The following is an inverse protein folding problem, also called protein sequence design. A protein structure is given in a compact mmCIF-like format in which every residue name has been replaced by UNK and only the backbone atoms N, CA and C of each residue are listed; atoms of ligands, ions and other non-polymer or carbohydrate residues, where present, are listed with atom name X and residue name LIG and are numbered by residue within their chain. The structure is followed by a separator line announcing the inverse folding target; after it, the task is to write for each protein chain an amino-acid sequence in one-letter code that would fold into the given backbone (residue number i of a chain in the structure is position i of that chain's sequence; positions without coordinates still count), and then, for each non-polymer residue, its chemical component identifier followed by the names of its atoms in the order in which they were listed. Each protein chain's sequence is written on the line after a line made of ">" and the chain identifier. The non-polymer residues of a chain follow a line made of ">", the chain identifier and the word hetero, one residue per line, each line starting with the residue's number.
data_IF_979648170900
#
_entry.id   IF_979648170900
#
_cell.length_a   1.000
_cell.length_b   1.000
_cell.length_c   1.000
_cell.angle_alpha   90.00
_cell.angle_beta   90.00
_cell.angle_gamma   90.00
#
_symmetry.space_group_name_H-M   'P 1'
#
loop_
_entity.id
_entity.type
_entity.pdbx_description
1 polymer ?
#
# COMPACT_ATOMS: atom_id res chain seq x y z
N UNK A 1 -5.23 -10.75 -2.63
CA UNK A 1 -4.75 -9.28 -2.55
C UNK A 1 -3.39 -9.12 -2.89
N UNK A 2 -2.89 -8.71 -3.85
CA UNK A 2 -1.64 -8.06 -4.05
C UNK A 2 -0.92 -6.73 -3.38
N UNK A 3 -0.30 -6.44 -2.85
CA UNK A 3 0.65 -5.27 -2.41
C UNK A 3 1.41 -4.72 -2.91
N UNK A 4 1.58 -3.90 -3.91
CA UNK A 4 2.63 -3.22 -4.24
C UNK A 4 2.97 -2.38 -3.38
N UNK A 5 4.81 -2.70 -2.76
CA UNK A 5 5.31 -2.01 -1.93
C UNK A 5 6.18 -0.51 -2.19
N UNK A 6 6.14 0.47 -2.03
CA UNK A 6 6.40 1.53 -2.40
C UNK A 6 7.77 1.45 -1.50
N UNK A 7 8.87 1.71 -2.39
CA UNK A 7 10.25 1.40 -1.58
C UNK A 7 10.99 2.31 -0.63
N UNK A 8 10.35 3.46 -0.08
CA UNK A 8 9.74 3.83 1.07
C UNK A 8 9.87 2.99 2.66
N UNK A 9 9.04 2.32 2.52
CA UNK A 9 8.79 1.53 3.31
C UNK A 9 8.91 0.00 3.57
N UNK A 10 9.66 -0.67 1.94
CA UNK A 10 10.09 -1.79 1.73
C UNK A 10 10.90 -2.61 3.18
N UNK A 11 11.66 -2.22 3.87
CA UNK A 11 12.53 -2.48 4.83
C UNK A 11 11.06 -2.84 6.09
N UNK A 12 10.34 -1.99 6.33
CA UNK A 12 9.40 -1.88 7.30
C UNK A 12 8.38 -3.04 6.77
N UNK A 13 8.09 -3.17 5.80
CA UNK A 13 6.67 -4.21 4.95
C UNK A 13 7.01 -6.03 5.40
N UNK A 14 8.35 -6.48 5.65
CA UNK A 14 8.61 -7.34 6.14
C UNK A 14 8.25 -7.68 7.88
N UNK A 15 7.95 -6.79 8.50
CA UNK A 15 7.46 -6.93 9.90
C UNK A 15 6.11 -6.98 9.70
N UNK A 16 5.29 -5.61 8.90
CA UNK A 16 4.49 -5.76 8.45
C UNK A 16 3.49 -6.95 8.01
N UNK A 17 4.60 -7.98 7.17
CA UNK A 17 3.55 -8.60 7.03
C UNK A 17 3.84 -10.25 7.83
N UNK A 18 5.04 -10.06 8.60
CA UNK A 18 5.24 -10.97 9.81
C UNK A 18 3.78 -10.99 10.76
N UNK A 19 3.65 -9.58 11.00
CA UNK A 19 2.15 -9.67 12.08
C UNK A 19 1.10 -9.82 11.25
N UNK A 20 0.82 -9.90 9.94
CA UNK A 20 -0.50 -10.43 9.10
C UNK A 20 -0.32 -11.68 9.67
N UNK A 21 0.59 -12.51 9.11
CA UNK A 21 1.13 -13.79 9.42
C UNK A 21 1.22 -14.49 10.89
N UNK A 22 1.31 -13.65 11.64
CA UNK A 22 1.76 -14.00 13.13
C UNK A 22 -0.24 -14.41 13.68
N UNK A 23 -0.83 -13.59 13.27
CA UNK A 23 -2.02 -13.37 12.90
C UNK A 23 -3.04 -14.93 12.23
N UNK A 24 -2.42 -15.58 11.64
CA UNK A 24 -2.97 -16.25 10.84
C UNK A 24 -3.98 -16.01 9.79
N UNK A 25 -3.96 -14.88 9.48
CA UNK A 25 -4.24 -14.28 8.19
C UNK A 25 -4.30 -14.99 7.11
N UNK A 26 -2.90 -15.18 6.78
CA UNK A 26 -2.27 -15.53 6.03
C UNK A 26 -2.97 -17.14 4.94
N UNK A 27 -3.77 -17.84 5.85
CA UNK A 27 -3.95 -19.26 5.66
C UNK A 27 -5.50 -19.37 5.35
N UNK A 28 -6.66 -17.55 5.90
CA UNK A 28 -7.65 -17.39 5.36
C UNK A 28 -7.30 -16.72 4.17
N UNK A 29 -6.68 -16.09 3.68
CA UNK A 29 -7.07 -14.77 2.73
C UNK A 29 -5.47 -14.64 1.74
N UNK A 30 -5.11 -15.11 0.65
CA UNK A 30 -4.34 -14.82 0.20
C UNK A 30 -3.52 -13.34 0.00
N UNK A 31 -2.57 -13.05 0.62
CA UNK A 31 -1.91 -11.29 0.63
C UNK A 31 -0.16 -11.76 0.68
N UNK A 32 -0.11 -10.91 -0.74
CA UNK A 32 1.24 -10.87 -1.25
C UNK A 32 1.77 -9.40 -1.16
N UNK A 33 3.07 -9.04 -0.74
CA UNK A 33 3.70 -7.84 -0.68
C UNK A 33 4.72 -8.05 -2.31
N UNK A 34 5.00 -7.19 -2.70
CA UNK A 34 5.92 -6.94 -3.94
C UNK A 34 6.55 -5.60 -4.18
N UNK A 35 7.59 -5.92 -4.52
CA UNK A 35 8.70 -4.93 -4.27
C UNK A 35 8.76 -4.34 -5.75
N UNK A 36 9.22 -2.78 -5.88
CA UNK A 36 9.24 -2.52 -7.21
C UNK A 36 10.21 -3.26 -8.30
N UNK A 37 11.66 -4.46 -7.40
CA UNK A 37 12.83 -4.46 -8.29
C UNK A 37 12.06 -5.79 -8.97
N UNK A 38 10.86 -6.63 -7.98
CA UNK A 38 9.86 -7.79 -8.29
C UNK A 38 9.16 -7.59 -10.02
N UNK A 39 8.96 -6.58 -10.00
CA UNK A 39 8.12 -5.81 -11.32
C UNK A 39 8.57 -5.53 -12.08
N UNK A 40 10.09 -5.05 -12.50
CA UNK A 40 10.96 -4.69 -12.82
C UNK A 40 10.95 -2.97 -12.83
N UNK A 41 9.78 -2.65 -12.04
CA UNK A 41 9.80 -1.10 -11.82
C UNK A 41 11.12 -0.21 -11.30
N UNK A 42 11.77 0.87 -11.82
CA UNK A 42 12.65 1.61 -11.55
C UNK A 42 12.11 2.18 -10.00
N UNK A 43 12.87 2.35 -8.93
CA UNK A 43 13.25 3.24 -7.47
C UNK A 43 12.86 4.59 -7.83
N UNK A 44 13.41 5.13 -9.18
CA UNK A 44 13.47 6.89 -9.44
C UNK A 44 11.83 6.90 -9.80
N UNK A 45 10.40 5.88 -10.26
CA UNK A 45 9.79 5.89 -11.21
C UNK A 45 9.29 6.92 -10.59
N UNK A 46 8.54 7.64 -11.34
CA UNK A 46 7.25 9.47 -10.72
C UNK A 46 6.05 8.70 -10.22
N UNK A 47 5.35 9.05 -9.44
CA UNK A 47 4.46 8.80 -8.75
C UNK A 47 3.26 8.27 -10.07
N UNK A 48 2.91 9.01 -10.97
CA UNK A 48 2.31 8.73 -11.81
C UNK A 48 2.37 7.16 -12.73
N UNK A 49 3.77 6.65 -13.07
CA UNK A 49 4.07 5.65 -13.45
C UNK A 49 3.85 4.32 -12.69
N UNK A 50 4.57 4.85 -11.30
CA UNK A 50 4.11 3.86 -10.15
C UNK A 50 2.43 3.64 -9.86
N UNK A 51 1.51 4.48 -9.81
CA UNK A 51 0.32 4.29 -9.76
C UNK A 51 -0.36 3.77 -11.07
N UNK A 52 -0.26 4.09 -12.19
CA UNK A 52 -0.69 3.51 -13.40
C UNK A 52 -0.25 2.32 -13.31
N UNK A 53 0.97 1.80 -13.21
CA UNK A 53 1.38 0.51 -12.70
C UNK A 53 0.50 -0.46 -11.97
N UNK A 54 0.46 0.37 -10.97
CA UNK A 54 -0.45 -0.75 -9.39
C UNK A 54 -1.71 -0.64 -10.19
N UNK A 55 -2.79 -0.06 -10.91
CA UNK A 55 -3.60 -0.11 -11.24
C UNK A 55 -3.68 -1.39 -11.89
N UNK A 56 -3.06 -1.14 -13.45
CA UNK A 56 -2.97 -1.79 -14.39
C UNK A 56 -2.85 -3.29 -13.84
N UNK A 57 -2.14 -3.61 -13.24
CA UNK A 57 -1.90 -5.12 -12.43
C UNK A 57 -2.84 -5.27 -11.61
N UNK A 58 -3.75 -4.49 -10.96
CA UNK A 58 -4.43 -4.75 -9.71
C UNK A 58 -3.58 -5.06 -8.81
N UNK A 59 -3.16 -4.08 -8.46
CA UNK A 59 -2.36 -3.82 -6.76
C UNK A 59 -2.38 -3.19 -6.26
N UNK A 60 -2.83 -2.85 -4.91
CA UNK A 60 -2.78 -2.03 -4.12
C UNK A 60 -2.04 -0.95 -3.55
N UNK A 61 -1.26 -0.32 -4.15
CA UNK A 61 -0.15 0.51 -3.49
C UNK A 61 -0.14 0.90 -2.03
N UNK A 62 1.16 0.25 -0.93
CA UNK A 62 1.08 0.51 0.22
C UNK A 62 2.37 1.55 0.20
N UNK A 63 2.27 2.38 1.48
CA UNK A 63 3.55 3.30 1.07
C UNK A 63 3.27 4.19 2.37
N UNK A 64 4.32 5.03 3.13
CA UNK A 64 4.52 5.49 4.20
C UNK A 64 5.50 6.86 3.77
N UNK A 65 4.56 8.33 3.65
CA UNK A 65 4.83 9.42 3.69
C UNK A 65 5.34 9.89 2.14
N UNK A 66 4.94 8.83 1.15
CA UNK A 66 5.31 10.06 -0.69
C UNK A 66 4.65 11.31 -0.17
N UNK A 67 5.79 12.17 -0.51
CA UNK A 67 5.35 13.11 -0.36
C UNK A 67 6.14 13.88 -1.48
N UNK A 68 6.34 13.88 -2.90
CA UNK A 68 6.28 14.64 -4.11
C UNK A 68 5.46 16.01 -4.23
N UNK A 69 6.10 16.73 -4.53
CA UNK A 69 6.31 18.32 -4.59
C UNK A 69 5.77 18.09 -6.41
N UNK A 70 4.64 18.29 -6.72
CA UNK A 70 4.67 18.81 -8.30
C UNK A 70 3.55 18.39 -8.93
N UNK A 71 3.31 18.12 -10.13
CA UNK A 71 2.69 17.96 -11.11
C UNK A 71 2.43 16.05 -11.14
N UNK A 72 3.17 15.56 -10.98
CA UNK A 72 3.56 14.56 -10.66
C UNK A 72 3.27 13.52 -9.20
N UNK A 73 2.85 14.25 -8.43
CA UNK A 73 2.59 13.93 -7.06
C UNK A 73 1.44 13.30 -7.26
N UNK A 74 1.55 12.06 -6.05
CA UNK A 74 0.25 11.02 -6.63
C UNK A 74 -0.34 11.45 -5.77
N UNK A 75 -1.13 12.55 -4.79
CA UNK A 75 -2.60 13.27 -4.89
C UNK A 75 -2.68 13.73 -6.32
N UNK A 76 -1.87 14.49 -6.95
CA UNK A 76 -2.27 15.17 -8.38
C UNK A 76 -2.80 14.18 -9.41
N UNK A 77 -1.99 12.90 -9.56
CA UNK A 77 -2.36 11.39 -10.27
C UNK A 77 -3.69 11.38 -9.65
N UNK A 78 -4.27 10.77 -8.26
CA UNK A 78 -5.28 10.75 -8.37
C UNK A 78 -6.50 11.32 -8.52
N UNK A 79 -6.35 12.43 -8.28
CA UNK A 79 -7.00 13.24 -8.85
C UNK A 79 -7.66 13.06 -10.31
N UNK A 80 -6.74 13.20 -10.98
CA UNK A 80 -6.58 13.37 -12.59
C UNK A 80 -7.08 12.04 -12.81
N UNK A 81 -6.85 10.97 -12.59
CA UNK A 81 -6.62 9.47 -13.47
C UNK A 81 -7.52 8.34 -12.58
N UNK A 82 -8.08 8.91 -11.04
CA UNK A 82 -8.76 7.93 -10.38
C UNK A 82 -10.45 7.73 -11.35
N UNK A 83 -10.74 6.55 -11.17
CA UNK A 83 -12.16 6.39 -11.33
C UNK A 83 -12.55 5.34 -10.24
N UNK A 84 -13.68 5.37 -10.53
CA UNK A 84 -14.90 4.62 -9.24
C UNK A 84 -14.26 2.81 -9.27
N UNK A 85 -13.69 2.20 -10.11
CA UNK A 85 -13.25 1.21 -10.07
C UNK A 85 -11.45 1.05 -9.50
N UNK A 86 -10.87 2.21 -9.60
CA UNK A 86 -9.79 2.00 -8.77
C UNK A 86 -9.24 1.91 -7.51
N UNK A 87 -8.69 1.26 -7.63
CA UNK A 87 -7.78 0.40 -6.31
C UNK A 87 -6.73 1.78 -5.73
N UNK A 88 -7.42 1.75 -3.67
CA UNK A 88 -6.94 2.17 -3.03
C UNK A 88 -5.34 2.49 -2.81
N UNK A 89 -4.89 3.73 -2.85
CA UNK A 89 -3.49 3.79 -2.16
C UNK A 89 -3.42 3.67 -0.39
N UNK A 90 -3.09 3.08 -0.13
CA UNK A 90 -2.82 2.83 1.70
C UNK A 90 -1.78 3.74 1.89
N UNK A 91 -1.74 4.32 2.83
CA UNK A 91 -0.70 5.09 3.34
C UNK A 91 -0.51 5.11 5.01
N UNK A 92 0.65 4.30 5.27
CA UNK A 92 0.85 4.33 7.10
C UNK A 92 1.07 5.33 7.60
N UNK A 93 0.49 5.47 8.87
CA UNK A 93 0.74 7.05 8.88
C UNK A 93 2.32 7.19 9.70
N UNK A 94 2.86 6.02 9.75
CA UNK A 94 3.92 6.69 10.77
C UNK A 94 4.84 5.48 10.70
N UNK A 95 5.84 4.95 9.17
CA UNK A 95 6.45 3.77 9.40
C UNK A 95 7.36 3.31 10.67
N UNK A 96 8.03 4.08 11.34
CA UNK A 96 8.82 4.18 12.66
C UNK A 96 8.58 3.66 13.46
N UNK A 97 7.20 3.59 13.42
CA UNK A 97 6.23 3.40 14.34
C UNK A 97 5.92 1.80 14.44
N UNK A 98 5.74 1.15 13.06
CA UNK A 98 5.92 -0.52 12.69
C UNK A 98 7.01 -0.95 13.36
N UNK A 99 8.36 -0.49 13.93
CA UNK A 99 9.29 -1.35 14.32
C UNK A 99 9.23 -1.19 15.68
N UNK A 100 8.60 -0.18 16.44
CA UNK A 100 8.95 -0.30 17.76
C UNK A 100 7.65 -0.10 18.78
N UNK A 101 6.74 -0.30 18.27
CA UNK A 101 4.99 0.15 18.71
C UNK A 101 4.30 -1.63 18.14
N UNK A 102 4.02 -2.23 19.27
CA UNK A 102 3.47 -3.58 18.84
C UNK A 102 2.48 -3.48 18.64
N UNK A 103 1.24 -2.38 19.07
CA UNK A 103 0.11 -2.00 19.02
C UNK A 103 -0.02 -1.23 17.94
N UNK A 104 0.29 -0.24 17.41
CA UNK A 104 0.48 0.06 16.64
C UNK A 104 0.60 -0.49 15.07
N UNK A 105 1.28 -1.46 15.08
CA UNK A 105 2.03 -2.47 13.77
C UNK A 105 0.46 -3.40 13.74
N UNK A 106 0.24 -3.79 15.29
CA UNK A 106 -0.94 -5.22 14.91
C UNK A 106 -2.45 -4.40 14.87
N UNK A 107 -2.49 -2.64 14.97
CA UNK A 107 -3.40 -2.01 14.53
C UNK A 107 -3.60 -1.98 12.67
N UNK A 108 -2.52 -1.73 12.60
CA UNK A 108 -2.12 -1.46 10.85
C UNK A 108 -1.98 -2.79 10.02
N UNK A 109 -2.01 -3.82 10.58
CA UNK A 109 -2.30 -4.91 9.95
C UNK A 109 -3.38 -5.75 9.81
N UNK A 110 -4.42 -5.16 10.83
CA UNK A 110 -5.68 -5.88 10.82
C UNK A 110 -6.30 -4.55 10.24
N UNK A 111 -6.09 -3.33 9.70
CA UNK A 111 -6.52 -2.57 8.82
C UNK A 111 -6.55 -2.91 7.35
N UNK A 112 -5.13 -3.11 6.63
CA UNK A 112 -4.71 -4.06 5.87
C UNK A 112 -5.37 -5.13 5.27
N UNK A 113 -5.70 -6.28 6.68
CA UNK A 113 -6.73 -7.19 6.41
C UNK A 113 -7.94 -7.32 6.08
N UNK A 114 -8.63 -5.83 6.67
CA UNK A 114 -10.11 -5.45 6.53
C UNK A 114 -10.01 -4.99 4.66
N UNK A 115 -8.92 -4.21 4.78
CA UNK A 115 -9.15 -3.27 3.27
C UNK A 115 -8.75 -4.57 2.24
N UNK A 116 -8.55 -5.53 2.26
CA UNK A 116 -7.94 -6.70 1.50
C UNK A 116 -9.45 -7.59 1.82
N UNK A 117 -9.96 -7.57 2.65
CA UNK A 117 -11.45 -8.63 2.77
C UNK A 117 -12.46 -7.66 2.00
N UNK A 118 -12.81 -6.53 2.12
CA UNK A 118 -13.69 -5.80 1.53
C UNK A 118 -13.15 -4.98 0.59
N UNK A 119 -12.75 -4.75 -0.18
CA UNK A 119 -11.68 -3.93 -1.30
C UNK A 119 -12.96 -3.42 -2.03
N UNK A 120 -14.08 -3.86 -2.55
CA UNK A 120 -15.06 -3.80 -3.01
C UNK A 120 -15.48 -1.91 -2.64
N UNK A 121 -15.90 -1.95 -1.53
CA UNK A 121 -16.31 -1.10 -0.42
C UNK A 121 -15.00 0.11 -0.57
N UNK A 122 -13.78 0.28 -0.55
CA UNK A 122 -12.61 0.82 -0.82
C UNK A 122 -12.57 1.29 -2.43
N UNK A 123 -12.74 0.56 -3.04
CA UNK A 123 -12.49 1.21 -4.79
C UNK A 123 -13.02 2.46 -5.11
N UNK A 124 -12.27 3.40 -5.44
CA UNK A 124 -12.19 4.45 -5.91
C UNK A 124 -12.36 5.90 -4.91
N UNK A 125 -11.76 5.14 -3.54
CA UNK A 125 -11.75 6.37 -2.15
C UNK A 125 -10.29 7.12 -2.37
N UNK A 126 -9.44 6.55 -3.41
CA UNK A 126 -8.24 7.32 -3.95
C UNK A 126 -7.64 7.02 -2.96
N UNK A 127 -6.89 7.50 -1.97
CA UNK A 127 -6.05 7.18 -0.21
C UNK A 127 -6.63 7.32 0.73
N UNK A 128 -5.85 5.84 1.52
CA UNK A 128 -6.53 5.57 2.49
C UNK A 128 -5.49 5.61 3.65
N UNK A 129 -5.45 6.32 5.07
CA UNK A 129 -5.01 6.40 5.70
C UNK A 129 -4.98 4.86 7.10
N UNK A 130 -3.93 4.34 7.08
CA UNK A 130 -4.21 3.25 8.12
C UNK A 130 -2.97 3.94 9.55
N UNK A 131 -3.40 3.50 10.87
CA UNK A 131 -2.54 3.95 11.32
C UNK A 131 -1.05 4.45 11.16
#
# INVERSE_FOLDING_TARGET
>A
MIFLIDHNIEGHSVILLGEIASQGWLSLISIQFITFGEIGLAVESSDRVVWQKSQSEKMILLTANRSMKGNDSLEQVMREENTPTSLPVITVGNADRLLVDFEYRERCAERLVEIAVDINDYKGTRRMFIP
#
